data_IF_841657923151
#
_entry.id   IF_841657923151
#
_cell.length_a   1.000
_cell.length_b   1.000
_cell.length_c   1.000
_cell.angle_alpha   90.00
_cell.angle_beta   90.00
_cell.angle_gamma   90.00
#
_symmetry.space_group_name_H-M   'P 1'
#
loop_
_entity.id
_entity.type
_entity.pdbx_description
1 polymer ?
#
# COMPACT_ATOMS: atom_id res chain seq x y z
N UNK A 1 -11.33 2.89 7.26
CA UNK A 1 -10.57 2.00 8.76
C UNK A 1 -10.24 0.56 8.02
N UNK A 2 -8.75 0.77 7.98
CA UNK A 2 -8.54 -0.69 7.78
C UNK A 2 -8.26 -1.64 8.65
N UNK A 3 -8.56 -3.03 8.33
CA UNK A 3 -8.51 -3.96 9.81
C UNK A 3 -6.95 -3.64 10.03
N UNK A 4 -6.81 -4.15 11.59
CA UNK A 4 -5.36 -4.43 11.72
C UNK A 4 -4.51 -5.50 11.87
N UNK A 5 -3.90 -5.39 11.47
CA UNK A 5 -2.43 -6.76 10.62
C UNK A 5 -2.76 -8.13 12.14
N UNK A 6 -3.06 -7.62 12.97
CA UNK A 6 -3.79 -8.92 14.10
C UNK A 6 -4.34 -9.49 13.66
N UNK A 7 -5.65 -8.55 13.48
CA UNK A 7 -7.18 -9.24 13.47
C UNK A 7 -7.07 -9.86 11.86
N UNK A 8 -6.42 -9.54 10.93
CA UNK A 8 -6.06 -10.35 10.26
C UNK A 8 -5.76 -11.89 9.69
N UNK A 9 -4.39 -11.76 10.71
CA UNK A 9 -3.86 -12.93 10.82
C UNK A 9 -4.50 -13.86 11.28
N UNK A 10 -5.43 -13.95 12.57
CA UNK A 10 -6.52 -14.45 13.30
C UNK A 10 -7.40 -14.87 12.24
N UNK A 11 -8.25 -13.97 11.76
CA UNK A 11 -8.87 -14.21 10.70
C UNK A 11 -8.52 -15.33 9.45
N UNK A 12 -7.18 -15.04 8.66
CA UNK A 12 -6.18 -16.58 8.00
C UNK A 12 -6.20 -17.73 8.96
N UNK A 13 -5.82 -17.44 10.08
CA UNK A 13 -5.85 -19.21 10.94
C UNK A 13 -6.93 -19.48 11.02
N UNK A 14 -8.14 -19.15 11.32
CA UNK A 14 -9.84 -19.48 10.99
C UNK A 14 -10.02 -20.36 9.53
N UNK A 15 -9.60 -19.45 8.73
CA UNK A 15 -10.13 -19.94 7.38
C UNK A 15 -9.38 -21.16 6.90
N UNK A 16 -8.23 -21.32 7.72
CA UNK A 16 -7.21 -22.95 7.18
C UNK A 16 -7.99 -24.23 7.94
N UNK A 17 -8.66 -23.63 8.68
CA UNK A 17 -9.25 -25.06 9.32
C UNK A 17 -10.54 -25.59 8.38
N UNK A 18 -10.86 -24.84 7.15
CA UNK A 18 -12.20 -25.78 6.36
C UNK A 18 -11.92 -25.03 4.75
N UNK A 19 -11.17 -25.34 4.10
CA UNK A 19 -11.96 -24.94 2.53
C UNK A 19 -10.60 -26.11 1.42
N UNK A 20 -11.76 -26.85 0.73
CA UNK A 20 -10.69 -26.98 -0.49
C UNK A 20 -9.81 -25.86 -1.74
N UNK A 21 -8.74 -26.15 -1.48
CA UNK A 21 -7.87 -25.23 -2.50
C UNK A 21 -7.58 -25.60 -4.24
N UNK A 22 -8.39 -24.76 -4.55
CA UNK A 22 -8.23 -24.54 -6.05
C UNK A 22 -6.73 -23.85 -6.37
N UNK A 23 -5.71 -24.59 -6.39
CA UNK A 23 -4.78 -23.19 -6.65
C UNK A 23 -4.59 -22.39 -7.93
N UNK A 24 -5.39 -21.35 -7.78
CA UNK A 24 -5.38 -20.88 -9.05
C UNK A 24 -3.84 -20.55 -9.76
N UNK A 25 -4.09 -20.47 -11.55
CA UNK A 25 -3.18 -20.26 -12.10
C UNK A 25 -2.15 -18.71 -11.93
N UNK A 26 -1.07 -18.84 -11.38
CA UNK A 26 0.38 -17.82 -10.95
C UNK A 26 0.21 -16.78 -12.07
N UNK A 27 -0.62 -15.90 -11.88
CA UNK A 27 -0.22 -14.67 -12.74
C UNK A 27 1.02 -13.91 -12.17
N UNK A 28 1.99 -13.22 -12.95
CA UNK A 28 3.49 -12.39 -12.69
C UNK A 28 3.14 -11.45 -11.91
N UNK A 29 3.18 -11.21 -10.79
CA UNK A 29 2.99 -10.41 -9.99
C UNK A 29 3.81 -9.00 -10.10
N UNK A 30 2.84 -8.10 -10.04
CA UNK A 30 3.02 -6.68 -10.38
C UNK A 30 3.65 -5.87 -9.33
N UNK A 31 4.68 -5.22 -9.07
CA UNK A 31 4.97 -4.62 -7.94
C UNK A 31 5.38 -2.87 -8.46
N UNK A 32 4.71 -2.02 -7.41
CA UNK A 32 5.04 -0.76 -7.65
C UNK A 32 5.97 -0.08 -6.53
N UNK A 33 7.20 0.13 -7.09
CA UNK A 33 8.19 0.95 -6.21
C UNK A 33 8.06 2.35 -6.21
N UNK A 34 7.94 2.79 -4.82
CA UNK A 34 8.19 4.13 -5.10
C UNK A 34 9.14 4.64 -3.80
N UNK A 35 10.16 4.86 -4.01
CA UNK A 35 11.55 4.28 -3.11
C UNK A 35 11.32 3.35 -2.62
N UNK A 36 12.97 3.52 -1.89
CA UNK A 36 13.06 1.55 -0.84
C UNK A 36 11.67 1.69 -0.20
N UNK A 37 10.72 2.71 0.48
CA UNK A 37 10.32 3.10 1.33
C UNK A 37 8.63 1.94 1.22
N UNK A 38 8.09 1.95 0.12
CA UNK A 38 7.01 1.77 -0.58
C UNK A 38 7.45 0.75 -1.50
N UNK A 39 6.47 -0.63 -1.06
CA UNK A 39 6.93 -1.15 -2.16
C UNK A 39 5.35 -1.89 -2.23
N UNK A 40 4.92 -2.20 -3.01
CA UNK A 40 3.22 -2.43 -2.81
C UNK A 40 2.59 -3.33 -4.16
N UNK A 41 1.76 -3.94 -3.90
CA UNK A 41 1.52 -5.16 -5.13
C UNK A 41 0.17 -4.66 -5.61
N UNK A 42 0.20 -4.67 -6.80
CA UNK A 42 -0.94 -3.77 -7.69
C UNK A 42 -1.10 -4.57 -9.01
N UNK A 43 -2.53 -4.17 -9.32
CA UNK A 43 -3.18 -4.70 -10.41
C UNK A 43 -3.32 -3.28 -11.70
N UNK A 44 -2.45 -3.37 -13.14
CA UNK A 44 -2.92 -2.45 -13.81
C UNK A 44 -4.28 -2.42 -13.86
N UNK A 45 -5.02 -1.41 -14.54
CA UNK A 45 -6.30 -1.16 -14.78
C UNK A 45 -6.44 -0.79 -15.96
N UNK A 46 -5.77 -0.21 -16.06
CA UNK A 46 -5.40 0.67 -17.50
C UNK A 46 -4.65 1.56 -17.80
N UNK A 47 -4.22 1.34 -19.20
CA UNK A 47 -2.81 2.05 -19.77
C UNK A 47 -3.09 2.85 -20.78
N UNK A 48 -2.51 4.26 -20.83
CA UNK A 48 -2.84 4.95 -21.87
C UNK A 48 -1.51 6.36 -22.33
N UNK A 49 -0.98 5.47 -23.87
CA UNK A 49 0.60 6.39 -24.30
C UNK A 49 0.07 7.67 -25.12
N UNK A 50 -0.01 8.47 -24.83
CA UNK A 50 0.64 9.91 -25.60
C UNK A 50 1.34 10.04 -26.09
N UNK A 51 2.29 10.04 -26.95
CA UNK A 51 3.43 10.39 -27.42
C UNK A 51 3.22 12.16 -28.69
N UNK A 52 4.55 12.48 -27.93
CA UNK A 52 3.84 13.99 -28.33
C UNK A 52 5.05 14.75 -29.26
N UNK A 53 6.21 14.06 -29.73
CA UNK A 53 7.36 14.41 -30.49
C UNK A 53 8.27 13.31 -31.14
N UNK A 54 8.51 13.47 -32.49
CA UNK A 54 8.99 12.43 -33.15
C UNK A 54 10.20 12.38 -33.64
N UNK A 55 11.25 11.78 -34.06
CA UNK A 55 12.44 11.61 -34.84
C UNK A 55 12.11 11.92 -36.20
N UNK A 56 12.79 12.19 -37.36
CA UNK A 56 13.22 11.78 -38.43
C UNK A 56 12.59 10.42 -39.10
N UNK A 57 12.45 9.67 -38.35
CA UNK A 57 12.41 8.30 -38.68
C UNK A 57 11.47 7.51 -38.21
N UNK A 58 10.38 8.86 -37.43
CA UNK A 58 9.01 8.43 -36.68
C UNK A 58 9.39 7.85 -35.20
N UNK A 59 9.88 7.65 -34.64
CA UNK A 59 10.23 7.19 -33.52
C UNK A 59 10.08 7.91 -32.09
N UNK A 60 9.00 7.43 -31.77
CA UNK A 60 8.63 9.00 -30.01
C UNK A 60 9.91 9.13 -29.13
N UNK A 61 10.30 10.41 -29.59
CA UNK A 61 11.24 10.81 -28.44
C UNK A 61 10.75 11.81 -27.04
N UNK A 62 9.79 11.56 -26.86
CA UNK A 62 8.80 11.87 -26.05
C UNK A 62 7.74 11.57 -25.83
N UNK A 63 7.20 11.06 -24.85
CA UNK A 63 5.44 10.25 -24.54
C UNK A 63 5.56 10.70 -23.12
N UNK A 64 4.03 10.86 -23.01
CA UNK A 64 3.19 10.89 -21.59
C UNK A 64 2.42 9.78 -21.33
N UNK A 65 2.71 9.14 -20.23
CA UNK A 65 2.41 7.39 -20.02
C UNK A 65 1.00 7.95 -18.90
N UNK A 66 0.00 7.37 -19.17
CA UNK A 66 -0.98 7.01 -17.78
C UNK A 66 -1.33 5.97 -17.40
N UNK A 67 -1.19 5.79 -16.53
CA UNK A 67 -1.30 4.87 -15.69
C UNK A 67 -1.93 4.40 -14.38
N UNK A 68 -3.27 3.88 -14.56
CA UNK A 68 -4.55 3.22 -13.72
C UNK A 68 -3.79 2.15 -12.61
N UNK A 69 -3.58 1.86 -11.86
CA UNK A 69 -3.64 0.86 -10.69
C UNK A 69 -4.49 0.59 -9.43
N UNK A 70 -4.62 -0.42 -9.31
CA UNK A 70 -5.66 -0.71 -8.12
C UNK A 70 -4.95 -1.85 -7.20
N UNK A 71 -4.61 -1.16 -5.89
CA UNK A 71 -3.71 -2.10 -4.85
C UNK A 71 -4.65 -3.25 -4.79
N UNK A 72 -3.77 -4.41 -4.76
CA UNK A 72 -4.06 -5.56 -4.14
C UNK A 72 -4.05 -5.65 -2.72
N UNK A 73 -5.70 -6.24 -2.21
CA UNK A 73 -4.64 -6.51 -0.83
C UNK A 73 -5.34 -8.08 -0.09
N UNK A 74 -5.08 -8.51 0.90
CA UNK A 74 -5.37 -9.91 1.29
C UNK A 74 -7.05 -10.46 1.16
N UNK A 75 -7.95 -9.11 0.49
CA UNK A 75 -9.37 -10.33 0.36
C UNK A 75 -9.25 -10.49 -1.43
N UNK A 76 -8.22 -9.86 -1.95
CA UNK A 76 -7.68 -9.89 -3.31
C UNK A 76 -7.03 -11.05 -4.71
N UNK A 77 -6.27 -11.77 -2.85
CA UNK A 77 -4.80 -12.79 -3.11
C UNK A 77 -5.51 -13.79 -2.59
N UNK A 78 -5.53 -15.17 -3.16
CA UNK A 78 -5.85 -16.47 -2.33
C UNK A 78 -5.04 -16.83 -1.31
N UNK A 79 -5.32 -17.37 -0.03
CA UNK A 79 -4.48 -17.49 1.14
C UNK A 79 -3.56 -18.08 0.54
N UNK A 80 -1.97 -17.60 1.14
CA UNK A 80 -0.73 -18.08 0.54
C UNK A 80 0.04 -17.30 0.35
N UNK A 81 -0.57 -16.41 -1.07
CA UNK A 81 0.02 -15.68 -2.31
C UNK A 81 0.66 -14.85 -1.33
N UNK A 82 2.16 -15.24 -2.29
CA UNK A 82 3.67 -13.92 -1.79
C UNK A 82 3.01 -12.31 -2.02
N UNK A 83 1.94 -12.01 -2.85
CA UNK A 83 1.78 -10.85 -2.50
C UNK A 83 1.01 -10.21 -1.58
N UNK A 84 0.23 -11.44 -1.23
CA UNK A 84 -0.72 -10.91 0.51
C UNK A 84 0.46 -10.83 1.81
N UNK A 85 1.62 -11.03 2.17
CA UNK A 85 2.60 -11.54 3.07
C UNK A 85 3.13 -9.86 2.37
N UNK A 86 3.24 -9.35 1.21
CA UNK A 86 3.71 -7.65 0.69
C UNK A 86 2.87 -6.89 1.42
N UNK A 87 1.65 -7.13 1.26
CA UNK A 87 0.64 -6.27 1.60
C UNK A 87 0.53 -6.17 3.26
N UNK A 88 0.81 -6.97 3.62
CA UNK A 88 0.42 -7.23 5.38
C UNK A 88 1.89 -6.72 5.55
N UNK A 89 2.92 -6.44 5.11
CA UNK A 89 4.44 -5.74 5.58
C UNK A 89 4.13 -4.66 5.46
N UNK A 90 4.10 -3.88 4.24
CA UNK A 90 3.25 -2.28 4.30
C UNK A 90 2.23 -1.72 4.88
N UNK A 91 1.50 -2.54 5.74
CA UNK A 91 0.05 -2.26 6.67
C UNK A 91 0.46 -2.34 7.95
N UNK A 92 1.61 -3.22 8.04
CA UNK A 92 2.15 -3.10 9.46
C UNK A 92 3.57 -2.14 9.79
N UNK A 93 4.04 -1.81 8.52
CA UNK A 93 4.59 0.14 8.36
C UNK A 93 3.62 0.97 8.87
N UNK A 94 2.81 1.03 8.32
CA UNK A 94 2.13 2.19 7.91
C UNK A 94 1.22 2.31 9.21
N UNK A 95 0.99 0.90 10.31
CA UNK A 95 0.49 0.73 11.60
C UNK A 95 1.96 1.37 12.53
N UNK A 96 2.79 1.23 12.73
CA UNK A 96 4.28 2.03 12.90
C UNK A 96 4.28 3.47 12.89
N UNK A 97 4.14 3.23 11.57
CA UNK A 97 4.29 4.93 11.63
C UNK A 97 3.28 6.12 12.05
N UNK A 98 1.41 5.50 12.15
CA UNK A 98 0.52 6.10 12.68
C UNK A 98 0.92 6.01 14.36
N UNK A 99 1.36 5.17 14.79
CA UNK A 99 1.80 4.96 16.16
C UNK A 99 2.98 6.26 16.51
N UNK A 100 4.09 6.41 16.24
CA UNK A 100 5.14 7.15 15.93
C UNK A 100 4.61 8.24 15.63
N UNK A 101 3.42 8.99 14.93
CA UNK A 101 2.78 10.43 15.14
C UNK A 101 1.62 10.25 15.78
N UNK A 102 0.79 8.92 16.74
CA UNK A 102 0.63 9.74 17.93
C UNK A 102 1.12 10.02 19.13
N UNK A 103 2.34 9.35 19.40
CA UNK A 103 3.43 9.93 20.05
C UNK A 103 3.93 11.30 19.89
N UNK A 104 3.59 12.09 18.85
CA UNK A 104 4.16 13.37 18.71
C UNK A 104 3.33 14.01 19.92
N UNK A 105 3.76 14.05 21.46
CA UNK A 105 2.72 14.99 22.55
C UNK A 105 2.49 16.22 22.30
N UNK A 106 1.82 17.23 22.49
CA UNK A 106 1.67 18.74 22.42
C UNK A 106 2.68 19.25 23.52
N UNK A 107 3.35 18.41 24.25
CA UNK A 107 5.01 19.42 24.22
C UNK A 107 6.08 19.02 24.06
N UNK A 108 5.74 18.23 22.35
CA UNK A 108 6.75 18.37 21.37
C UNK A 108 6.56 19.71 20.68
N UNK A 109 5.50 20.61 20.84
CA UNK A 109 4.36 21.77 19.95
C UNK A 109 4.82 22.84 20.76
N UNK A 110 5.65 22.77 21.94
CA UNK A 110 5.56 23.48 22.93
C UNK A 110 4.34 23.88 23.79
N UNK A 111 2.84 23.73 23.68
CA UNK A 111 1.92 23.91 23.85
C UNK A 111 2.35 23.35 25.61
N UNK A 112 2.29 23.33 26.68
CA UNK A 112 2.82 23.26 27.73
C UNK A 112 1.33 23.24 28.48
N UNK A 113 0.75 22.64 29.26
CA UNK A 113 -0.15 22.88 30.19
C UNK A 113 -0.01 24.57 31.61
N UNK A 114 1.13 25.51 31.10
CA UNK A 114 0.88 26.55 31.53
C UNK A 114 0.66 28.12 30.76
N UNK A 115 0.57 27.53 30.02
CA UNK A 115 -0.49 28.64 28.78
C UNK A 115 -1.90 28.62 28.96
N UNK A 116 -2.39 27.73 29.38
CA UNK A 116 -4.04 27.84 29.45
C UNK A 116 -4.51 28.17 30.90
N UNK A 117 -3.59 28.87 31.89
CA UNK A 117 -4.08 29.04 33.28
C UNK A 117 -3.04 30.31 33.85
N UNK A 118 -3.06 31.67 32.48
CA UNK A 118 -3.10 32.40 33.68
C UNK A 118 -3.75 33.71 32.73
N UNK A 119 -4.82 34.06 32.66
CA UNK A 119 -5.62 35.30 32.40
C UNK A 119 -6.93 36.15 33.84
N UNK A 120 -5.92 36.75 34.46
CA UNK A 120 -6.71 37.63 34.72
C UNK A 120 -7.61 38.88 33.90
#
# INVERSE_FOLDING_TARGET
MQPTTAKLREATRLSKNGAIEISPIEMPLTLFTWGSKRVVPVKLTEMSVNESAFDVDLNPIRASLSLGMKLLTVSDLPAGHRGAELYMAHLAQKERMAGVAAQGSLGAMGLGNRDIGLGR
#
